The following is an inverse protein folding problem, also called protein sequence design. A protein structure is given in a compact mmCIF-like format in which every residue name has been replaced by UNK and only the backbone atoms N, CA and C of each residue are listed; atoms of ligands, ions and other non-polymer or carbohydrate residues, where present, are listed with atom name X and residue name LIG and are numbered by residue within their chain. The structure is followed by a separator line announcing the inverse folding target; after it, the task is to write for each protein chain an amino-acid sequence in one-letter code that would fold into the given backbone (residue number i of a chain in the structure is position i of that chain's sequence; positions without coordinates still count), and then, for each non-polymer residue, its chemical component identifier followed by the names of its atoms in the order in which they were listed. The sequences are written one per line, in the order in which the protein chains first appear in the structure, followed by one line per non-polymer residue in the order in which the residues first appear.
data_IF_231915422213
#
_entry.id   IF_231915422213
#
_cell.length_a   1.000
_cell.length_b   1.000
_cell.length_c   1.000
_cell.angle_alpha   90.00
_cell.angle_beta   90.00
_cell.angle_gamma   90.00
#
_symmetry.space_group_name_H-M   'P 1'
#
loop_
_entity.id
_entity.type
_entity.pdbx_description
1 polymer ?
#
# COMPACT_ATOMS: atom_id res chain seq x y z
N UNK A 1 -20.24 71.53 -0.12
CA UNK A 1 -20.83 69.90 -1.70
C UNK A 1 -19.74 70.04 -2.39
N UNK A 2 -18.71 69.03 -2.21
CA UNK A 2 -17.61 68.49 -2.82
C UNK A 2 -17.89 67.12 -2.76
N UNK A 3 -18.24 66.70 -3.52
CA UNK A 3 -18.36 64.91 -3.96
C UNK A 3 -17.38 64.08 -4.43
N UNK A 4 -16.17 63.55 -3.63
CA UNK A 4 -14.93 62.93 -4.34
C UNK A 4 -16.04 61.37 -4.56
N UNK A 5 -15.88 61.12 -6.31
CA UNK A 5 -16.30 60.24 -6.47
C UNK A 5 -15.06 59.37 -6.81
N UNK A 6 -14.97 58.08 -5.14
CA UNK A 6 -14.10 56.74 -5.50
C UNK A 6 -13.97 56.26 -6.81
N UNK A 7 -13.55 56.08 -7.43
CA UNK A 7 -13.50 54.91 -8.84
C UNK A 7 -13.05 53.53 -8.22
N UNK A 8 -13.84 52.70 -7.67
CA UNK A 8 -13.61 51.50 -7.28
C UNK A 8 -13.37 50.88 -8.59
N UNK A 9 -12.00 50.32 -9.19
CA UNK A 9 -11.04 49.32 -9.96
C UNK A 9 -11.97 48.33 -9.66
N UNK A 10 -13.05 47.70 -9.82
CA UNK A 10 -12.84 46.43 -9.68
C UNK A 10 -12.59 45.44 -11.03
N UNK A 11 -11.08 44.95 -10.48
CA UNK A 11 -10.36 44.33 -11.78
C UNK A 11 -11.09 42.82 -12.11
N UNK A 12 -11.60 42.29 -12.55
CA UNK A 12 -12.38 41.45 -13.55
C UNK A 12 -11.06 40.41 -14.04
N UNK A 13 -10.70 39.45 -13.36
CA UNK A 13 -9.48 39.01 -13.75
C UNK A 13 -10.33 37.53 -14.26
N UNK A 14 -10.69 37.57 -15.51
CA UNK A 14 -11.32 36.75 -16.33
C UNK A 14 -10.32 35.73 -16.60
N UNK A 15 -9.91 34.65 -15.65
CA UNK A 15 -9.12 33.83 -16.13
C UNK A 15 -9.92 32.65 -17.45
N UNK A 16 -8.99 32.82 -17.89
CA UNK A 16 -9.09 32.05 -19.46
C UNK A 16 -8.88 30.36 -19.00
N UNK A 17 -10.01 29.96 -18.58
CA UNK A 17 -9.57 28.67 -18.32
C UNK A 17 -9.74 27.44 -19.89
N UNK A 18 -8.64 26.92 -20.14
CA UNK A 18 -8.74 26.24 -21.41
C UNK A 18 -9.69 25.30 -21.42
N UNK A 19 -10.60 25.67 -22.65
CA UNK A 19 -11.41 25.10 -23.09
C UNK A 19 -10.99 23.84 -23.99
N UNK A 20 -11.19 22.54 -23.43
CA UNK A 20 -10.43 21.66 -24.03
C UNK A 20 -11.29 21.10 -25.31
N UNK A 21 -10.84 21.24 -26.66
CA UNK A 21 -11.91 20.85 -27.78
C UNK A 21 -12.47 19.68 -28.04
N UNK A 22 -13.78 19.37 -27.35
CA UNK A 22 -14.01 17.67 -27.04
C UNK A 22 -14.94 17.79 -28.24
N UNK A 23 -14.97 16.16 -28.90
CA UNK A 23 -15.42 15.80 -30.00
C UNK A 23 -16.99 15.64 -29.65
N UNK A 24 -18.07 15.34 -30.35
CA UNK A 24 -19.24 14.89 -30.20
C UNK A 24 -19.39 13.70 -30.76
N UNK A 25 -19.51 12.77 -30.64
CA UNK A 25 -19.85 11.57 -31.47
C UNK A 25 -21.34 10.48 -30.69
N UNK A 26 -21.48 9.76 -31.47
CA UNK A 26 -22.27 8.28 -30.62
C UNK A 26 -21.30 7.26 -31.43
N UNK A 27 -21.60 6.10 -30.03
CA UNK A 27 -21.56 4.93 -30.29
C UNK A 27 -22.14 3.64 -31.70
N UNK A 28 -21.12 3.22 -32.21
CA UNK A 28 -22.12 2.31 -32.89
C UNK A 28 -22.62 1.07 -33.15
N UNK A 29 -22.00 0.71 -31.98
CA UNK A 29 -22.17 -0.94 -31.06
C UNK A 29 -22.48 -1.03 -29.89
N UNK A 30 -22.41 -2.03 -29.64
CA UNK A 30 -22.75 -2.59 -27.89
C UNK A 30 -21.00 -2.61 -27.31
N UNK A 31 -20.60 -1.71 -26.42
CA UNK A 31 -19.37 -1.97 -26.03
C UNK A 31 -19.32 -1.99 -24.41
N UNK A 32 -18.25 -2.28 -23.76
CA UNK A 32 -17.44 -2.24 -22.54
C UNK A 32 -16.77 -0.83 -22.50
N UNK A 33 -17.38 0.28 -21.76
CA UNK A 33 -16.45 1.06 -21.35
C UNK A 33 -15.48 1.16 -20.30
N UNK A 34 -14.06 0.94 -20.94
CA UNK A 34 -12.51 0.22 -20.17
C UNK A 34 -11.97 1.60 -19.05
N UNK A 35 -11.17 1.27 -18.09
CA UNK A 35 -10.52 1.74 -17.38
C UNK A 35 -9.14 2.16 -18.11
N UNK A 36 -8.80 1.52 -18.77
CA UNK A 36 -7.72 1.89 -19.98
C UNK A 36 -7.71 1.53 -21.30
N UNK A 37 -6.59 1.35 -22.01
CA UNK A 37 -7.22 1.15 -23.16
C UNK A 37 -6.23 -0.15 -23.87
N UNK A 38 -6.78 -0.86 -23.12
CA UNK A 38 -6.95 -2.29 -23.86
C UNK A 38 -8.09 -2.87 -23.61
N UNK A 39 -8.61 -4.20 -24.00
CA UNK A 39 -9.46 -5.32 -23.75
C UNK A 39 -9.89 -5.94 -22.32
N UNK A 40 -8.67 -5.89 -21.70
CA UNK A 40 -8.63 -6.43 -20.51
C UNK A 40 -8.76 -5.70 -19.32
N UNK A 41 -8.39 -3.97 -19.51
CA UNK A 41 -8.97 -3.50 -18.10
C UNK A 41 -9.77 -3.39 -17.91
N UNK A 42 -10.51 -3.04 -16.74
CA UNK A 42 -11.38 -3.37 -16.18
C UNK A 42 -12.62 -2.27 -16.89
N UNK A 43 -13.93 -3.04 -16.90
CA UNK A 43 -14.61 -2.59 -17.35
C UNK A 43 -15.78 -1.57 -16.55
N UNK A 44 -15.81 0.15 -16.74
CA UNK A 44 -16.56 1.04 -15.66
C UNK A 44 -17.41 1.19 -16.10
N UNK A 45 -18.30 0.81 -16.90
CA UNK A 45 -19.68 1.01 -17.54
C UNK A 45 -20.06 -0.11 -18.39
N UNK A 46 -20.75 0.51 -19.29
CA UNK A 46 -21.57 -0.38 -20.98
C UNK A 46 -21.87 1.19 -21.49
N UNK A 47 -22.00 0.60 -23.11
CA UNK A 47 -22.02 1.44 -23.78
C UNK A 47 -23.24 1.17 -24.97
N UNK A 48 -24.17 1.40 -25.02
CA UNK A 48 -25.14 0.92 -25.91
C UNK A 48 -25.21 1.71 -27.42
N UNK A 49 -25.47 1.30 -28.49
CA UNK A 49 -25.61 1.78 -29.87
C UNK A 49 -26.22 2.94 -30.11
N UNK A 50 -25.75 4.27 -30.53
CA UNK A 50 -26.38 5.41 -30.98
C UNK A 50 -26.44 6.26 -28.94
N UNK A 51 -25.80 5.70 -28.21
CA UNK A 51 -25.49 6.22 -26.70
C UNK A 51 -24.33 7.66 -27.16
N UNK A 52 -24.51 8.59 -27.07
CA UNK A 52 -23.59 9.82 -27.02
C UNK A 52 -22.20 9.69 -26.49
N UNK A 53 -21.28 10.32 -27.31
CA UNK A 53 -20.44 10.26 -26.35
C UNK A 53 -19.13 12.06 -26.95
N UNK A 54 -18.82 12.43 -25.46
CA UNK A 54 -17.71 12.72 -25.64
C UNK A 54 -16.15 12.30 -25.81
N UNK A 55 -15.24 12.44 -26.91
CA UNK A 55 -13.89 12.52 -27.09
C UNK A 55 -13.19 13.38 -26.64
N UNK A 56 -11.99 12.84 -26.26
CA UNK A 56 -10.91 13.80 -25.77
C UNK A 56 -9.52 13.24 -25.95
N UNK A 57 -9.64 12.85 -27.05
CA UNK A 57 -8.35 12.08 -27.16
C UNK A 57 -8.34 10.50 -27.37
N UNK A 58 -7.16 10.10 -28.81
CA UNK A 58 -7.18 9.22 -29.05
C UNK A 58 -5.52 8.49 -29.05
N UNK A 59 -5.24 7.30 -28.40
CA UNK A 59 -3.48 6.65 -28.49
C UNK A 59 -3.11 7.26 -30.08
N UNK A 60 -1.77 7.64 -30.12
CA UNK A 60 -1.07 7.47 -31.45
C UNK A 60 -1.59 6.66 -32.59
N UNK A 61 -1.49 5.15 -32.37
CA UNK A 61 -1.95 3.66 -32.69
C UNK A 61 -3.29 4.20 -32.92
N UNK A 62 -4.31 4.98 -32.68
CA UNK A 62 -5.63 5.37 -32.73
C UNK A 62 -6.38 3.79 -32.57
N UNK A 63 -5.83 2.93 -32.43
CA UNK A 63 -6.83 1.68 -31.77
C UNK A 63 -8.06 2.11 -31.02
N UNK A 64 -7.20 2.91 -29.21
CA UNK A 64 -8.45 3.57 -28.63
C UNK A 64 -8.78 4.85 -28.18
N UNK A 65 -9.79 5.29 -27.77
CA UNK A 65 -10.05 6.89 -27.73
C UNK A 65 -10.83 6.71 -26.34
N UNK A 66 -10.32 7.93 -25.41
CA UNK A 66 -10.63 8.36 -23.98
C UNK A 66 -11.97 9.77 -24.66
N UNK A 67 -13.32 8.60 -23.94
CA UNK A 67 -14.52 9.15 -23.66
C UNK A 67 -15.21 9.46 -22.62
N UNK A 68 -16.31 10.19 -22.74
CA UNK A 68 -17.15 9.79 -21.27
C UNK A 68 -18.65 9.87 -22.20
N UNK A 69 -18.90 9.13 -21.76
CA UNK A 69 -20.36 8.33 -21.10
C UNK A 69 -21.64 8.99 -20.69
N UNK A 70 -22.40 8.84 -20.90
CA UNK A 70 -23.37 9.10 -19.67
C UNK A 70 -23.45 8.86 -18.17
N UNK A 71 -22.47 7.20 -17.95
CA UNK A 71 -22.13 6.63 -16.96
C UNK A 71 -20.78 6.63 -16.22
N UNK A 72 -19.71 7.05 -16.91
CA UNK A 72 -18.77 7.43 -16.79
C UNK A 72 -17.55 7.97 -17.71
N UNK A 73 -16.37 8.39 -17.46
CA UNK A 73 -15.19 8.71 -18.42
C UNK A 73 -14.00 7.40 -18.73
N UNK A 74 -13.54 6.94 -19.50
CA UNK A 74 -12.75 5.66 -19.89
C UNK A 74 -12.87 5.34 -21.45
N UNK A 75 -12.33 3.96 -21.52
CA UNK A 75 -11.72 3.95 -23.13
C UNK A 75 -12.49 3.21 -23.52
N UNK A 76 -12.74 3.47 -25.65
CA UNK A 76 -13.25 2.52 -26.31
C UNK A 76 -12.55 3.02 -26.99
N UNK A 77 -12.95 1.09 -27.97
CA UNK A 77 -12.30 1.03 -29.21
C UNK A 77 -12.24 2.12 -30.41
N UNK A 78 -11.34 2.65 -31.03
CA UNK A 78 -12.22 3.57 -32.23
C UNK A 78 -13.08 3.64 -33.08
N UNK A 79 -12.65 2.07 -33.49
CA UNK A 79 -13.87 1.43 -34.75
C UNK A 79 -15.06 1.91 -33.82
N UNK A 80 -15.55 1.63 -32.98
CA UNK A 80 -16.99 1.66 -32.19
C UNK A 80 -17.26 3.28 -32.32
N UNK A 81 -17.01 4.24 -32.50
CA UNK A 81 -16.96 5.74 -32.08
C UNK A 81 -17.29 6.01 -33.46
N UNK A 82 -18.30 6.98 -34.03
CA UNK A 82 -18.90 7.84 -35.10
C UNK A 82 -19.16 8.90 -34.24
N UNK A 83 -18.26 10.19 -34.98
CA UNK A 83 -17.86 11.32 -34.59
C UNK A 83 -19.42 12.23 -35.33
N UNK A 84 -19.91 12.85 -34.93
CA UNK A 84 -20.86 13.82 -35.58
C UNK A 84 -20.26 15.20 -36.67
N UNK A 85 -18.48 15.06 -36.82
CA UNK A 85 -18.41 15.99 -37.75
C UNK A 85 -16.62 15.49 -37.64
N UNK A 86 -16.13 15.26 -38.72
CA UNK A 86 -14.93 14.88 -39.06
C UNK A 86 -14.78 13.73 -38.92
N UNK A 87 -13.21 13.17 -39.37
CA UNK A 87 -12.91 11.62 -39.09
C UNK A 87 -12.09 11.76 -37.91
N UNK A 88 -12.37 10.50 -37.21
CA UNK A 88 -11.97 10.43 -35.59
C UNK A 88 -10.52 11.05 -35.66
N UNK A 89 -9.32 9.97 -36.90
CA UNK A 89 -8.43 10.40 -37.15
C UNK A 89 -7.54 11.43 -37.48
N UNK A 90 -8.34 12.46 -38.14
CA UNK A 90 -8.25 13.67 -38.00
C UNK A 90 -8.35 14.76 -37.53
N UNK A 91 -9.57 14.71 -36.80
CA UNK A 91 -9.70 15.85 -35.66
C UNK A 91 -9.76 15.99 -34.11
N UNK A 92 -9.27 14.37 -33.85
CA UNK A 92 -9.55 14.27 -32.27
C UNK A 92 -7.55 14.03 -32.09
N UNK A 93 -7.37 15.11 -31.06
CA UNK A 93 -6.27 15.26 -30.75
C UNK A 93 -5.40 13.66 -30.73
N UNK A 94 -4.21 13.55 -30.56
CA UNK A 94 -3.44 12.11 -30.13
C UNK A 94 -3.17 12.80 -28.23
N UNK A 95 -2.96 11.13 -27.68
CA UNK A 95 -2.90 11.53 -26.43
C UNK A 95 -2.28 10.38 -25.41
N UNK A 96 -1.65 10.33 -24.83
CA UNK A 96 -0.99 9.28 -23.95
C UNK A 96 -1.71 8.81 -22.73
N UNK A 97 -1.34 7.56 -22.49
CA UNK A 97 -2.22 7.02 -21.62
C UNK A 97 -1.72 6.93 -20.51
N UNK A 98 -1.57 7.73 -19.27
CA UNK A 98 -0.66 7.42 -17.46
C UNK A 98 -1.56 6.78 -16.72
N UNK A 99 -1.26 5.48 -16.79
CA UNK A 99 -2.17 5.10 -15.85
C UNK A 99 -2.41 5.67 -14.31
N UNK A 100 -1.47 5.86 -13.30
CA UNK A 100 -1.50 6.40 -12.04
C UNK A 100 -2.59 8.06 -12.18
N UNK A 101 -2.07 8.75 -13.23
CA UNK A 101 -2.88 10.23 -13.03
C UNK A 101 -4.29 10.07 -13.93
N UNK A 102 -4.80 8.96 -14.99
CA UNK A 102 -5.72 8.87 -15.26
C UNK A 102 -6.72 8.12 -14.03
N UNK A 103 -6.24 7.30 -13.10
CA UNK A 103 -7.09 7.04 -12.61
C UNK A 103 -7.14 7.94 -11.21
N UNK A 104 -6.37 8.53 -10.97
CA UNK A 104 -7.01 9.24 -9.71
C UNK A 104 -7.29 10.54 -9.63
N UNK A 105 -7.33 11.09 -11.26
CA UNK A 105 -8.42 11.79 -11.71
C UNK A 105 -9.85 11.61 -11.85
N UNK A 106 -10.08 10.24 -12.62
CA UNK A 106 -11.68 10.05 -12.70
C UNK A 106 -12.20 8.91 -12.19
N UNK A 107 -11.38 7.94 -10.86
CA UNK A 107 -11.67 6.57 -10.87
C UNK A 107 -11.26 6.52 -9.04
N UNK A 108 -10.79 7.70 -8.22
CA UNK A 108 -10.80 7.76 -6.77
C UNK A 108 -11.98 7.72 -6.14
N UNK A 109 -11.48 6.77 -5.12
CA UNK A 109 -11.94 6.26 -4.42
C UNK A 109 -12.89 4.86 -4.71
N UNK A 110 -12.79 4.31 -5.80
CA UNK A 110 -13.11 2.92 -6.11
C UNK A 110 -12.57 1.86 -5.65
N UNK A 111 -12.47 1.01 -5.11
CA UNK A 111 -11.88 -0.26 -4.34
C UNK A 111 -11.13 -0.72 -5.50
N UNK A 112 -11.23 -0.69 -6.56
CA UNK A 112 -10.40 -1.76 -7.40
C UNK A 112 -9.50 -0.91 -8.12
N UNK A 113 -9.54 0.66 -7.72
CA UNK A 113 -8.04 1.65 -7.65
C UNK A 113 -7.07 1.43 -6.73
N UNK A 114 -7.39 0.27 -5.97
CA UNK A 114 -5.79 -0.35 -4.88
C UNK A 114 -5.08 -0.43 -5.74
N UNK A 115 -3.77 -0.48 -4.68
CA UNK A 115 -2.11 0.07 -5.44
C UNK A 115 -1.83 -1.60 -5.87
N UNK A 116 -2.36 -2.78 -5.35
CA UNK A 116 -2.26 -3.96 -6.30
C UNK A 116 -2.63 -4.07 -7.72
N UNK A 117 -4.09 -3.51 -8.02
CA UNK A 117 -4.89 -3.85 -9.28
C UNK A 117 -3.75 -2.65 -10.14
N UNK A 118 -3.71 -1.48 -9.74
CA UNK A 118 -2.08 -0.55 -10.57
C UNK A 118 -0.57 -0.93 -10.58
N UNK A 119 -0.03 -1.54 -9.72
CA UNK A 119 1.29 -1.98 -9.61
C UNK A 119 0.96 -3.37 -11.38
N UNK A 120 0.05 -3.74 -11.34
CA UNK A 120 -0.08 -4.83 -12.81
C UNK A 120 0.17 -3.68 -14.01
N UNK A 121 -0.88 -2.69 -13.84
CA UNK A 121 -1.17 -1.93 -15.23
C UNK A 121 -0.02 -1.15 -15.50
N UNK A 122 1.03 -1.14 -14.30
CA UNK A 122 2.15 0.35 -14.63
C UNK A 122 3.15 -0.10 -16.17
N UNK A 123 3.35 -1.58 -16.44
CA UNK A 123 4.55 -1.58 -17.24
C UNK A 123 3.88 -2.44 -17.95
N UNK A 124 2.76 -2.03 -18.58
CA UNK A 124 2.15 -2.56 -19.27
C UNK A 124 1.95 -0.95 -20.78
N UNK A 125 2.26 -1.37 -22.10
CA UNK A 125 2.10 -0.51 -23.51
C UNK A 125 0.96 -0.62 -23.48
N UNK A 126 0.38 0.61 -23.49
CA UNK A 126 -1.04 1.56 -23.72
C UNK A 126 -1.31 0.91 -25.20
N UNK A 127 -2.76 0.46 -25.34
CA UNK A 127 -3.56 -0.27 -26.59
C UNK A 127 -2.78 -1.75 -27.03
N UNK A 128 -2.17 -2.19 -26.15
CA UNK A 128 -1.35 -3.76 -26.28
C UNK A 128 -2.44 -4.48 -25.27
N UNK A 129 -2.31 -6.13 -25.84
CA UNK A 129 -2.91 -6.88 -25.01
C UNK A 129 -2.00 -7.44 -24.11
N UNK A 130 -2.27 -7.52 -22.58
CA UNK A 130 -1.34 -8.16 -21.82
C UNK A 130 -1.29 -9.66 -22.17
N UNK A 131 0.46 -10.48 -22.55
CA UNK A 131 0.43 -11.58 -22.26
C UNK A 131 -0.74 -12.63 -21.47
N UNK A 132 -1.38 -13.61 -22.41
CA UNK A 132 -2.00 -14.62 -21.27
C UNK A 132 -1.84 -15.08 -20.40
N UNK A 133 -0.17 -15.50 -20.81
CA UNK A 133 1.00 -15.97 -20.03
C UNK A 133 0.93 -15.24 -18.34
N UNK A 134 1.05 -13.79 -18.44
CA UNK A 134 1.08 -13.07 -17.52
C UNK A 134 -0.11 -13.04 -16.49
N UNK A 135 -1.39 -12.92 -17.49
CA UNK A 135 -2.43 -13.08 -16.81
C UNK A 135 -3.15 -14.39 -16.12
N UNK A 136 -2.54 -15.56 -16.70
CA UNK A 136 -2.98 -17.42 -16.17
C UNK A 136 -2.60 -17.22 -15.04
N UNK A 137 -3.14 -18.20 -14.05
CA UNK A 137 -2.41 -18.66 -12.83
C UNK A 137 -1.65 -19.69 -13.04
N UNK A 138 -0.56 -19.08 -13.53
CA UNK A 138 0.79 -20.00 -14.16
C UNK A 138 2.13 -20.74 -12.80
N UNK A 139 1.89 -21.82 -12.52
CA UNK A 139 3.31 -22.02 -11.65
C UNK A 139 4.82 -21.80 -12.16
N UNK A 140 4.55 -22.01 -13.94
CA UNK A 140 5.84 -21.60 -14.63
C UNK A 140 6.19 -20.33 -14.66
N UNK A 141 8.01 -20.13 -14.64
CA UNK A 141 8.44 -18.92 -14.96
C UNK A 141 8.44 -18.67 -16.38
N UNK A 142 7.94 -18.23 -17.23
CA UNK A 142 8.46 -18.10 -19.09
C UNK A 142 9.91 -18.43 -19.35
N UNK A 143 10.20 -18.36 -20.80
CA UNK A 143 11.72 -18.37 -20.45
C UNK A 143 12.34 -17.01 -20.26
N UNK A 144 11.62 -15.90 -20.49
CA UNK A 144 11.70 -14.70 -20.56
C UNK A 144 12.23 -14.10 -18.86
N UNK A 145 11.43 -14.93 -17.96
CA UNK A 145 11.65 -14.07 -16.47
C UNK A 145 10.39 -13.82 -15.82
N UNK A 146 9.63 -13.34 -16.88
CA UNK A 146 8.14 -12.67 -16.11
C UNK A 146 7.05 -13.50 -15.61
N UNK A 147 7.02 -13.28 -14.03
CA UNK A 147 6.17 -14.17 -13.44
C UNK A 147 4.73 -14.16 -13.56
N UNK A 148 3.57 -14.58 -13.21
CA UNK A 148 2.53 -14.31 -13.41
C UNK A 148 2.23 -13.52 -12.68
N UNK A 149 1.12 -12.55 -12.82
CA UNK A 149 0.09 -11.58 -11.81
C UNK A 149 0.08 -12.61 -10.16
N UNK A 150 -0.57 -13.64 -10.70
CA UNK A 150 -0.86 -14.31 -9.55
C UNK A 150 -0.06 -14.99 -8.52
N UNK A 151 0.73 -15.29 -9.20
CA UNK A 151 2.38 -15.71 -8.34
C UNK A 151 2.89 -14.58 -7.81
N UNK A 152 3.06 -12.91 -8.85
CA UNK A 152 3.67 -12.38 -8.12
C UNK A 152 2.44 -11.58 -6.56
N UNK A 153 1.09 -11.34 -6.92
CA UNK A 153 0.16 -11.11 -5.65
C UNK A 153 0.79 -12.41 -4.33
N UNK A 154 0.82 -13.44 -4.49
CA UNK A 154 0.71 -14.88 -3.65
C UNK A 154 2.30 -14.41 -2.79
N UNK A 155 3.67 -14.40 -3.94
CA UNK A 155 4.72 -14.23 -3.43
C UNK A 155 4.75 -12.56 -2.16
N UNK A 156 3.83 -11.89 -2.88
CA UNK A 156 3.85 -10.40 -2.06
C UNK A 156 3.44 -11.01 -0.52
N UNK A 157 1.69 -11.35 -0.61
CA UNK A 157 0.90 -12.10 0.58
C UNK A 157 1.83 -13.14 1.35
N UNK A 158 2.52 -14.07 0.82
CA UNK A 158 3.29 -14.55 1.56
C UNK A 158 4.51 -13.46 2.01
N UNK A 159 4.98 -13.23 1.88
CA UNK A 159 6.31 -12.42 2.01
C UNK A 159 5.63 -11.27 3.56
N UNK A 160 4.24 -10.51 3.19
CA UNK A 160 3.93 -10.00 4.62
C UNK A 160 3.56 -10.52 5.35
N UNK A 161 2.45 -12.13 5.07
CA UNK A 161 2.20 -13.01 6.71
C UNK A 161 3.48 -13.09 7.19
N UNK A 162 4.67 -13.76 6.57
CA UNK A 162 5.82 -13.61 7.42
C UNK A 162 6.68 -12.66 7.58
N UNK A 163 6.23 -11.35 7.10
CA UNK A 163 6.63 -9.87 8.17
C UNK A 163 5.87 -9.83 9.20
N UNK A 164 4.59 -10.20 9.31
CA UNK A 164 3.64 -10.16 10.62
C UNK A 164 3.79 -10.78 11.36
N UNK A 165 4.01 -12.25 11.47
CA UNK A 165 4.59 -13.66 11.65
C UNK A 165 5.47 -12.97 12.82
N UNK A 166 7.11 -12.65 12.33
CA UNK A 166 7.92 -12.17 12.61
C UNK A 166 7.74 -10.64 13.64
N UNK A 167 7.10 -9.82 13.42
CA UNK A 167 6.49 -8.91 14.51
C UNK A 167 6.07 -9.43 15.39
N UNK A 168 5.05 -10.28 15.10
CA UNK A 168 4.09 -11.00 16.26
C UNK A 168 5.29 -11.60 17.25
N UNK A 169 6.17 -12.54 16.74
CA UNK A 169 7.18 -12.75 17.16
C UNK A 169 7.89 -12.43 18.25
N UNK A 170 8.29 -11.07 17.88
CA UNK A 170 9.01 -10.35 18.29
C UNK A 170 8.43 -9.38 19.65
N UNK A 171 6.90 -8.79 19.22
CA UNK A 171 6.44 -8.38 20.41
C UNK A 171 5.97 -9.94 21.14
N UNK A 172 5.77 -10.91 21.07
CA UNK A 172 5.08 -12.15 22.31
C UNK A 172 6.63 -12.62 23.04
N UNK A 173 7.52 -12.37 22.15
CA UNK A 173 8.81 -12.65 22.97
C UNK A 173 9.15 -11.48 23.87
N UNK A 174 9.42 -10.04 23.20
CA UNK A 174 9.18 -9.02 24.57
C UNK A 174 7.93 -8.40 25.98
N UNK A 175 6.76 -9.37 25.64
CA UNK A 175 5.60 -9.46 26.41
C UNK A 175 6.38 -10.41 27.82
N UNK A 176 6.80 -11.36 27.06
CA UNK A 176 7.60 -12.83 27.89
C UNK A 176 9.34 -12.32 28.54
N UNK A 177 9.61 -11.67 27.98
CA UNK A 177 10.76 -11.12 28.88
C UNK A 177 10.55 -9.93 29.84
N UNK A 178 9.53 -8.99 30.12
CA UNK A 178 8.23 -7.96 31.01
C UNK A 178 7.98 -9.39 31.91
N UNK A 179 7.43 -10.26 31.79
CA UNK A 179 7.05 -11.03 32.73
C UNK A 179 7.68 -12.05 33.75
N UNK A 180 8.70 -12.47 33.09
CA UNK A 180 9.83 -12.82 34.00
C UNK A 180 10.65 -12.12 34.76
N UNK A 181 10.88 -10.69 34.17
CA UNK A 181 11.42 -9.81 34.92
C UNK A 181 10.43 -9.18 36.42
N UNK A 182 9.33 -9.17 35.87
CA UNK A 182 8.58 -8.96 37.02
C UNK A 182 8.19 -10.12 37.70
N UNK A 183 8.67 -11.22 37.68
CA UNK A 183 8.65 -12.72 38.35
C UNK A 183 9.39 -12.36 39.56
N UNK A 184 10.75 -11.92 38.63
CA UNK A 184 12.12 -11.73 39.51
C UNK A 184 11.65 -10.69 40.81
N UNK A 185 11.46 -9.35 40.19
CA UNK A 185 11.39 -7.93 40.61
C UNK A 185 10.26 -8.37 42.06
N UNK A 186 9.35 -9.10 42.27
CA UNK A 186 8.60 -9.76 42.80
C UNK A 186 9.26 -10.97 44.36
N UNK A 187 9.88 -11.62 43.24
CA UNK A 187 10.82 -12.72 44.44
C UNK A 187 12.08 -11.54 45.27
N UNK A 188 12.96 -10.49 44.94
CA UNK A 188 13.65 -9.92 45.31
C UNK A 188 12.62 -8.99 46.16
N UNK A 189 11.47 -8.03 46.31
CA UNK A 189 11.03 -7.67 46.72
C UNK A 189 10.61 -8.51 47.88
N UNK A 190 10.75 -9.93 47.66
CA UNK A 190 9.71 -10.61 48.67
C UNK A 190 11.29 -10.50 49.90
N UNK A 191 12.53 -11.14 49.13
CA UNK A 191 13.54 -11.59 50.03
C UNK A 191 14.10 -10.51 50.85
N UNK A 192 13.56 -8.88 50.48
CA UNK A 192 14.57 -7.72 51.26
C UNK A 192 13.32 -7.78 52.20
N UNK A 193 11.80 -8.11 52.13
CA UNK A 193 10.89 -8.12 53.18
C UNK A 193 11.02 -9.19 54.52
N UNK A 194 11.95 -9.98 54.42
CA UNK A 194 11.84 -11.01 55.11
C UNK A 194 12.80 -10.87 56.28
N UNK A 195 13.12 -9.44 56.42
CA UNK A 195 14.18 -9.18 57.64
C UNK A 195 15.19 -10.36 58.16
N UNK A 196 15.72 -11.32 57.36
CA UNK A 196 16.75 -12.22 57.78
C UNK A 196 18.46 -11.37 58.09
N UNK A 197 19.05 -12.00 58.08
CA UNK A 197 20.75 -11.69 58.72
C UNK A 197 21.01 -10.69 56.97
N UNK A 198 21.82 -10.46 56.57
CA UNK A 198 21.85 -9.46 55.38
C UNK A 198 22.72 -10.51 54.76
N UNK A 199 23.25 -11.69 55.21
CA UNK A 199 23.83 -13.01 54.22
C UNK A 199 22.34 -13.40 53.78
N UNK A 200 21.97 -13.99 54.37
CA UNK A 200 20.77 -14.87 54.21
C UNK A 200 19.87 -13.66 52.61
N UNK A 201 19.79 -12.63 52.69
CA UNK A 201 18.99 -11.29 52.80
C UNK A 201 19.69 -11.35 50.80
N UNK A 202 20.68 -11.43 50.84
CA UNK A 202 21.63 -11.45 49.62
C UNK A 202 21.78 -12.70 48.87
N UNK A 203 21.55 -13.81 49.52
CA UNK A 203 21.89 -15.31 49.01
C UNK A 203 20.58 -15.49 48.48
N UNK A 204 19.43 -14.85 48.72
CA UNK A 204 17.98 -15.49 48.09
C UNK A 204 17.68 -14.05 46.88
N UNK A 205 18.03 -13.07 46.71
CA UNK A 205 18.27 -12.25 45.94
C UNK A 205 19.63 -12.62 44.56
N UNK A 206 20.54 -13.34 45.07
CA UNK A 206 21.47 -13.91 44.19
C UNK A 206 20.40 -15.22 43.35
N UNK A 207 19.82 -16.02 44.04
CA UNK A 207 19.25 -17.04 43.54
C UNK A 207 18.25 -16.47 42.70
N UNK A 208 17.29 -15.70 42.89
CA UNK A 208 16.27 -14.68 42.63
C UNK A 208 16.46 -14.26 40.63
N UNK A 209 17.99 -13.74 40.99
CA UNK A 209 18.69 -13.40 39.60
C UNK A 209 19.01 -14.69 38.94
N UNK A 210 19.92 -15.85 39.95
CA UNK A 210 20.09 -17.15 39.05
C UNK A 210 19.01 -17.72 38.09
N UNK A 211 17.73 -17.45 38.45
CA UNK A 211 15.92 -18.21 38.64
C UNK A 211 15.90 -17.66 36.58
N UNK A 212 16.06 -16.04 36.77
CA UNK A 212 15.67 -14.87 35.79
C UNK A 212 17.09 -16.08 34.57
N UNK A 213 17.98 -15.49 34.76
CA UNK A 213 19.16 -16.24 33.47
C UNK A 213 18.66 -17.24 33.00
N UNK A 214 18.41 -18.58 33.88
CA UNK A 214 18.21 -19.85 33.11
C UNK A 214 16.67 -20.20 32.87
N UNK A 215 16.17 -18.84 33.21
CA UNK A 215 14.80 -19.33 32.58
C UNK A 215 14.87 -18.67 30.88
N UNK A 216 15.32 -17.39 30.80
CA UNK A 216 15.79 -16.65 29.45
C UNK A 216 16.54 -17.83 28.80
N UNK A 217 17.46 -18.35 29.01
CA UNK A 217 18.68 -19.39 28.65
C UNK A 217 17.95 -20.62 27.52
N UNK A 218 16.72 -21.05 28.85
CA UNK A 218 15.96 -22.29 28.59
C UNK A 218 15.32 -21.93 27.37
N UNK A 219 14.43 -20.79 27.67
CA UNK A 219 13.55 -20.03 26.50
C UNK A 219 14.46 -20.30 25.28
N UNK A 220 15.64 -19.36 25.01
CA UNK A 220 16.51 -18.88 23.82
C UNK A 220 16.64 -20.49 23.51
N UNK A 221 17.20 -21.50 23.84
CA UNK A 221 17.36 -22.92 24.02
C UNK A 221 16.43 -23.56 23.66
N UNK A 222 15.35 -23.36 23.54
CA UNK A 222 13.36 -24.31 22.70
C UNK A 222 13.35 -23.57 21.80
N UNK A 223 13.91 -22.07 21.42
CA UNK A 223 13.35 -21.82 19.96
C UNK A 223 14.54 -21.92 19.33
N UNK A 224 15.38 -22.58 19.55
CA UNK A 224 16.72 -22.99 18.30
C UNK A 224 16.22 -23.67 17.33
N UNK A 225 15.03 -24.87 17.67
CA UNK A 225 14.92 -26.00 16.58
C UNK A 225 15.03 -25.49 14.91
N UNK A 226 14.64 -23.95 15.12
CA UNK A 226 14.35 -24.06 13.44
C UNK A 226 15.50 -23.45 12.55
N UNK A 227 16.26 -22.34 13.77
CA UNK A 227 17.51 -21.35 12.69
C UNK A 227 18.36 -20.44 13.60
N UNK A 228 19.65 -21.25 14.03
CA UNK A 228 21.10 -20.88 14.62
C UNK A 228 20.79 -19.75 15.56
N UNK A 229 19.98 -19.43 16.26
CA UNK A 229 19.94 -17.89 16.91
C UNK A 229 19.59 -17.68 18.45
N UNK A 230 20.69 -19.27 19.18
CA UNK A 230 20.54 -18.63 20.35
C UNK A 230 21.25 -17.40 21.02
N UNK A 231 22.41 -17.32 20.28
CA UNK A 231 23.18 -16.15 20.81
C UNK A 231 22.45 -14.78 20.59
N UNK A 232 21.69 -14.90 19.52
CA UNK A 232 21.30 -13.43 18.90
C UNK A 232 20.22 -13.27 19.91
N UNK A 233 19.29 -14.21 20.33
CA UNK A 233 18.25 -14.22 21.53
C UNK A 233 18.62 -13.90 23.07
N UNK A 234 20.28 -14.16 23.31
CA UNK A 234 20.71 -13.97 24.75
C UNK A 234 21.16 -12.45 24.36
N UNK A 235 22.07 -12.43 23.85
CA UNK A 235 21.95 -10.95 23.10
C UNK A 235 21.07 -9.62 23.78
N UNK A 236 20.18 -9.86 22.32
CA UNK A 236 19.08 -9.33 22.82
C UNK A 236 17.83 -9.15 24.35
N UNK A 237 18.04 -10.30 25.04
CA UNK A 237 17.73 -10.50 26.50
C UNK A 237 18.57 -9.34 27.41
N UNK A 238 19.39 -9.50 26.66
CA UNK A 238 20.42 -8.61 27.62
C UNK A 238 20.82 -7.50 27.29
N UNK A 239 20.49 -6.91 26.27
CA UNK A 239 20.05 -5.27 25.85
C UNK A 239 18.16 -4.96 26.38
N UNK A 240 17.70 -5.70 26.27
CA UNK A 240 16.16 -5.63 27.06
C UNK A 240 15.87 -5.51 28.37
N UNK A 241 17.27 -6.69 29.10
CA UNK A 241 17.96 -6.08 30.54
C UNK A 241 18.19 -4.84 30.64
N UNK A 242 19.63 -4.02 30.13
CA UNK A 242 20.48 -2.99 30.54
C UNK A 242 19.44 -2.05 30.33
N UNK A 243 18.15 -1.97 29.22
CA UNK A 243 17.28 -0.65 28.88
C UNK A 243 16.76 -0.72 30.38
N UNK A 244 16.39 -1.93 30.82
CA UNK A 244 14.99 -1.31 31.82
C UNK A 244 15.57 -1.23 33.02
N UNK A 245 16.93 -1.62 33.28
CA UNK A 245 18.00 -0.87 34.34
C UNK A 245 18.26 0.14 34.56
N UNK A 246 18.21 0.96 33.11
CA UNK A 246 18.46 2.58 32.54
C UNK A 246 16.97 3.16 33.00
N UNK A 247 15.75 2.97 32.67
CA UNK A 247 14.20 3.42 32.63
C UNK A 247 13.95 3.59 34.02
N UNK A 248 14.53 2.39 35.12
CA UNK A 248 13.64 2.25 36.50
C UNK A 248 15.05 3.52 36.97
N UNK A 249 16.53 3.45 36.97
CA UNK A 249 17.18 4.24 37.32
C UNK A 249 17.02 6.04 36.73
N UNK A 250 16.21 6.06 35.90
CA UNK A 250 15.14 7.48 35.66
C UNK A 250 14.26 7.74 36.18
N UNK A 251 13.42 6.61 36.17
CA UNK A 251 12.06 6.97 37.14
C UNK A 251 11.95 7.09 38.29
N UNK A 252 13.35 6.71 39.08
CA UNK A 252 13.72 6.42 40.74
C UNK A 252 14.71 8.21 40.56
N UNK A 253 15.16 8.82 39.64
CA UNK A 253 15.71 10.30 39.56
C UNK A 253 14.38 11.44 39.43
N UNK A 254 13.25 11.10 38.79
CA UNK A 254 11.77 11.38 38.49
C UNK A 254 11.23 11.81 39.15
N UNK A 255 11.19 11.09 40.03
CA UNK A 255 10.32 10.73 41.45
C UNK A 255 11.13 10.86 42.92
N UNK A 256 11.97 11.74 42.91
CA UNK A 256 12.51 12.48 44.27
C UNK A 256 12.61 13.72 43.36
#
# INVERSE_FOLDING_TARGET
MQRRLSWSALWLMAAAMPVWAQHAGHANGLVGLRAGPAEEYRRVGEVQPGNALQVFGCLDSGTWCDVRSPEARGWLPATLIVLNHGALNRVVPKVKFSLDTYWDTHYRGREWTVESERAFWRDHTPGDALPLELLAPGEGVPADGVQSMARRAKLETRAENERTERERDVIDRAALNRLDRDRRDEKINRCERSGGQDSAVQSCISQARSDYDGAVLNRCASSQSQDGGSQSCIDQASIDYEQSVRERKIRDQQGR
#
